data_IF_019939741462
#
_entry.id   IF_019939741462
#
_cell.length_a   1.000
_cell.length_b   1.000
_cell.length_c   1.000
_cell.angle_alpha   90.00
_cell.angle_beta   90.00
_cell.angle_gamma   90.00
#
_symmetry.space_group_name_H-M   'P 1'
#
loop_
_entity.id
_entity.type
_entity.pdbx_description
1 polymer ?
#
# COMPACT_ATOMS: atom_id res chain seq x y z
N UNK A 1 -48.91 -26.66 21.34
CA UNK A 1 -48.28 -26.11 20.26
C UNK A 1 -46.97 -26.94 20.31
N UNK A 2 -46.58 -27.85 19.00
CA UNK A 2 -45.82 -29.09 19.55
C UNK A 2 -44.44 -28.91 18.91
N UNK A 3 -43.72 -29.20 19.82
CA UNK A 3 -41.83 -28.93 19.87
C UNK A 3 -41.69 -29.36 18.78
N UNK A 4 -41.75 -30.19 18.00
CA UNK A 4 -41.08 -30.80 16.88
C UNK A 4 -40.96 -30.22 15.49
N UNK A 5 -41.54 -28.72 15.41
CA UNK A 5 -41.68 -28.07 14.22
C UNK A 5 -40.69 -26.80 14.31
N UNK A 6 -40.09 -26.74 15.21
CA UNK A 6 -39.15 -25.57 15.42
C UNK A 6 -37.89 -26.50 15.55
N UNK A 7 -37.87 -27.30 15.82
CA UNK A 7 -36.12 -28.11 15.68
C UNK A 7 -35.79 -28.57 14.38
N UNK A 8 -37.03 -28.67 12.58
CA UNK A 8 -36.69 -28.89 11.42
C UNK A 8 -36.18 -27.95 10.84
N UNK A 9 -36.69 -26.55 11.44
CA UNK A 9 -36.62 -25.17 11.14
C UNK A 9 -34.92 -24.68 11.24
N UNK A 10 -34.61 -25.15 12.15
CA UNK A 10 -33.53 -25.00 12.31
C UNK A 10 -31.90 -25.83 11.98
N UNK A 11 -32.33 -26.71 11.28
CA UNK A 11 -31.71 -27.49 10.69
C UNK A 11 -31.32 -27.37 9.30
N UNK A 12 -32.65 -26.81 8.86
CA UNK A 12 -32.73 -26.31 7.60
C UNK A 12 -32.19 -25.45 7.08
N UNK A 13 -31.46 -24.31 8.20
CA UNK A 13 -30.80 -23.32 8.13
C UNK A 13 -29.27 -23.54 7.87
N UNK A 14 -29.10 -24.41 8.46
CA UNK A 14 -27.79 -24.68 8.40
C UNK A 14 -27.13 -25.00 7.63
N UNK A 15 -28.19 -26.26 6.21
CA UNK A 15 -27.95 -27.12 5.13
C UNK A 15 -27.74 -26.00 4.67
N UNK A 16 -27.90 -24.99 4.15
CA UNK A 16 -28.33 -23.64 3.10
C UNK A 16 -26.97 -23.05 2.84
N UNK A 17 -25.96 -23.21 3.78
CA UNK A 17 -24.96 -22.25 3.67
C UNK A 17 -23.79 -23.23 2.79
N UNK A 18 -23.94 -24.25 2.83
CA UNK A 18 -22.81 -24.76 1.76
C UNK A 18 -22.58 -24.26 -0.12
N UNK A 19 -23.24 -23.32 -0.19
CA UNK A 19 -23.11 -22.90 -1.77
C UNK A 19 -21.55 -22.64 -1.99
N UNK A 20 -21.06 -23.62 -2.84
CA UNK A 20 -20.27 -23.76 -4.18
C UNK A 20 -19.17 -22.25 -3.78
N UNK A 21 -17.96 -22.96 -3.26
CA UNK A 21 -16.98 -21.95 -3.59
C UNK A 21 -16.21 -22.22 -4.95
N UNK A 22 -16.53 -21.41 -6.01
CA UNK A 22 -15.91 -21.68 -7.16
C UNK A 22 -14.10 -21.56 -7.13
N UNK A 23 -13.65 -22.73 -7.23
CA UNK A 23 -12.34 -23.09 -7.45
C UNK A 23 -10.95 -21.48 -7.40
N UNK A 24 -10.23 -21.32 -6.33
CA UNK A 24 -9.64 -20.85 -6.04
C UNK A 24 -8.64 -21.17 -7.05
N UNK A 25 -8.12 -20.61 -8.11
CA UNK A 25 -7.20 -20.50 -9.02
C UNK A 25 -6.15 -20.14 -8.19
N UNK A 26 -4.82 -20.66 -7.48
CA UNK A 26 -4.35 -20.43 -6.75
C UNK A 26 -3.24 -19.83 -8.49
N UNK A 27 -3.19 -18.39 -8.51
CA UNK A 27 -2.72 -17.93 -9.74
C UNK A 27 -1.14 -18.01 -8.92
N UNK A 28 -0.10 -18.72 -9.51
CA UNK A 28 1.30 -18.60 -8.94
C UNK A 28 1.37 -17.46 -9.45
N UNK A 29 1.79 -15.86 -8.18
CA UNK A 29 2.14 -14.91 -8.98
C UNK A 29 3.59 -15.13 -9.06
N UNK A 30 3.49 -14.90 -10.50
CA UNK A 30 4.70 -14.93 -11.53
C UNK A 30 5.27 -13.86 -10.82
N UNK A 31 6.79 -13.85 -10.06
CA UNK A 31 7.54 -12.87 -9.55
C UNK A 31 8.05 -12.17 -10.55
N UNK A 32 7.63 -12.19 -11.99
CA UNK A 32 7.96 -11.72 -12.97
C UNK A 32 6.88 -10.72 -13.97
N UNK A 33 5.81 -11.10 -13.61
CA UNK A 33 4.67 -10.68 -13.75
C UNK A 33 4.27 -9.46 -12.92
N UNK A 34 5.31 -8.86 -12.51
CA UNK A 34 5.50 -7.32 -12.45
C UNK A 34 5.00 -6.53 -13.46
N UNK A 35 3.50 -5.91 -13.55
CA UNK A 35 3.70 -5.41 -14.72
C UNK A 35 4.28 -4.03 -13.74
N UNK A 36 5.10 -3.96 -14.74
CA UNK A 36 6.21 -2.77 -14.37
C UNK A 36 5.37 -1.69 -14.11
N UNK A 37 5.12 -1.42 -12.39
CA UNK A 37 4.20 -0.31 -12.12
C UNK A 37 4.28 0.72 -12.03
N UNK A 38 4.22 1.37 -13.84
CA UNK A 38 3.67 2.52 -14.25
C UNK A 38 2.28 2.49 -13.42
N UNK A 39 1.56 3.09 -12.83
CA UNK A 39 -0.16 2.86 -12.92
C UNK A 39 -0.61 2.87 -14.23
N UNK A 40 -1.31 1.81 -14.09
CA UNK A 40 -2.44 1.75 -14.90
C UNK A 40 -3.56 2.73 -15.24
N UNK A 41 -2.80 3.84 -15.38
CA UNK A 41 -3.72 5.20 -15.27
C UNK A 41 -3.57 4.89 -16.68
N UNK A 42 -5.11 4.36 -17.43
CA UNK A 42 -5.88 4.45 -18.46
C UNK A 42 -5.64 5.83 -18.73
N UNK A 43 -4.94 7.12 -19.25
CA UNK A 43 -4.93 8.03 -19.56
C UNK A 43 -5.55 7.95 -21.00
N UNK A 44 -7.00 7.55 -21.85
CA UNK A 44 -6.67 7.99 -22.68
C UNK A 44 -6.23 7.26 -24.00
N UNK A 45 -5.54 6.53 -23.94
CA UNK A 45 -4.77 6.04 -24.93
C UNK A 45 -3.30 6.30 -25.11
N UNK A 46 -2.97 7.08 -23.93
CA UNK A 46 -1.61 7.26 -24.12
C UNK A 46 -0.52 6.03 -24.08
N UNK A 47 0.50 5.50 -24.74
CA UNK A 47 1.24 4.69 -24.31
C UNK A 47 2.86 5.77 -23.49
N UNK A 48 2.96 5.19 -22.54
CA UNK A 48 3.80 5.89 -21.41
C UNK A 48 5.04 5.26 -21.96
N UNK A 49 5.78 5.88 -22.05
CA UNK A 49 7.71 5.44 -22.43
C UNK A 49 8.27 5.36 -20.93
N UNK A 50 9.19 4.82 -21.05
CA UNK A 50 10.32 4.72 -19.99
C UNK A 50 10.87 5.89 -19.78
N UNK A 51 10.91 6.60 -18.67
CA UNK A 51 11.20 8.14 -18.12
C UNK A 51 10.54 8.73 -18.05
N UNK A 52 8.95 9.01 -18.70
CA UNK A 52 7.98 9.46 -18.35
C UNK A 52 7.26 9.95 -17.11
N UNK A 53 7.14 11.31 -16.62
CA UNK A 53 6.95 11.54 -15.41
C UNK A 53 5.48 11.71 -14.77
N UNK A 54 5.15 10.67 -14.21
CA UNK A 54 3.93 9.69 -14.32
C UNK A 54 3.02 10.66 -13.03
N UNK A 55 4.06 11.35 -12.42
CA UNK A 55 3.63 11.79 -10.89
C UNK A 55 4.67 13.13 -10.39
N UNK A 56 4.22 14.03 -10.44
CA UNK A 56 4.90 15.14 -9.34
C UNK A 56 3.95 15.74 -8.62
N UNK A 57 5.16 16.02 -7.37
CA UNK A 57 4.28 16.21 -5.70
C UNK A 57 5.31 17.17 -5.02
N UNK A 58 4.86 17.93 -3.93
CA UNK A 58 5.63 18.54 -3.02
C UNK A 58 5.75 17.61 -1.92
N UNK A 59 6.67 16.69 -1.87
CA UNK A 59 6.69 16.11 -0.64
C UNK A 59 6.68 17.01 0.72
N UNK A 60 8.01 17.96 0.45
CA UNK A 60 7.66 19.12 1.58
C UNK A 60 6.57 19.12 2.09
N UNK A 61 5.10 19.07 1.67
CA UNK A 61 4.21 19.61 2.54
C UNK A 61 4.17 18.51 4.01
N UNK A 62 4.55 17.50 3.80
CA UNK A 62 4.86 16.94 5.58
C UNK A 62 5.02 17.62 6.51
N UNK A 63 5.90 18.96 6.15
CA UNK A 63 6.66 19.46 6.99
C UNK A 63 8.29 19.10 7.05
N UNK A 64 8.61 18.19 6.89
CA UNK A 64 9.82 17.60 6.16
C UNK A 64 10.89 17.96 5.23
N UNK A 65 12.01 18.73 5.28
CA UNK A 65 12.86 19.01 4.67
C UNK A 65 13.94 18.52 4.07
N UNK A 66 14.03 17.11 4.77
CA UNK A 66 15.32 16.34 4.51
C UNK A 66 14.51 14.46 4.30
N UNK A 67 13.70 14.77 2.70
CA UNK A 67 13.21 13.90 2.24
C UNK A 67 14.12 13.40 1.13
N UNK A 68 14.19 11.87 1.39
CA UNK A 68 15.32 10.74 1.12
C UNK A 68 14.97 10.16 0.28
N UNK A 69 14.09 8.65 0.65
CA UNK A 69 13.71 7.92 -0.40
C UNK A 69 12.32 8.13 -0.84
N UNK A 70 11.72 7.09 -1.60
CA UNK A 70 10.52 7.12 -1.69
C UNK A 70 9.78 5.75 -2.48
N UNK A 71 8.81 4.78 -2.01
CA UNK A 71 8.61 3.75 -2.42
C UNK A 71 6.64 3.82 -3.23
N UNK A 72 6.25 3.29 -3.96
CA UNK A 72 5.22 3.71 -4.31
C UNK A 72 4.37 1.87 -4.24
N UNK A 73 3.28 1.60 -3.53
CA UNK A 73 2.68 0.52 -3.42
C UNK A 73 1.67 -0.11 -4.53
N UNK A 74 1.20 1.18 -5.72
CA UNK A 74 0.08 1.29 -6.23
C UNK A 74 -0.85 1.75 -5.81
N UNK A 75 -1.52 2.45 -4.38
CA UNK A 75 -2.32 3.16 -3.91
C UNK A 75 -1.74 4.65 -3.14
N UNK A 76 -0.39 4.36 -2.20
CA UNK A 76 0.20 5.38 -1.77
C UNK A 76 1.86 5.58 -2.03
N UNK A 77 2.12 6.85 -1.79
CA UNK A 77 3.51 6.84 -1.67
C UNK A 77 4.38 6.87 -0.44
N UNK A 78 4.69 6.50 -0.18
CA UNK A 78 5.80 6.61 1.31
C UNK A 78 7.07 7.15 0.99
N UNK A 79 7.23 8.04 1.96
CA UNK A 79 8.19 8.93 2.05
C UNK A 79 9.78 9.09 3.14
N UNK A 80 10.67 8.27 3.14
CA UNK A 80 11.60 8.27 4.17
C UNK A 80 12.14 10.26 4.31
N UNK A 81 11.58 10.44 5.55
CA UNK A 81 12.27 11.65 5.73
C UNK A 81 12.93 11.54 7.45
N UNK A 82 14.39 12.62 7.33
CA UNK A 82 15.29 12.70 7.78
C UNK A 82 15.05 13.21 9.81
N UNK A 83 13.98 13.96 9.78
CA UNK A 83 13.74 14.66 10.65
C UNK A 83 13.86 16.09 10.68
N UNK A 84 13.94 16.37 9.62
CA UNK A 84 14.74 17.82 9.40
C UNK A 84 16.31 18.11 8.75
N UNK A 85 16.61 19.09 8.42
CA UNK A 85 18.48 19.13 8.65
C UNK A 85 19.01 19.18 10.00
N UNK A 86 20.07 18.10 9.85
CA UNK A 86 20.94 18.04 10.78
C UNK A 86 20.66 16.64 11.53
N UNK A 87 19.18 15.62 11.57
CA UNK A 87 19.19 15.01 12.22
C UNK A 87 18.51 15.37 13.27
N UNK A 88 17.96 16.72 13.45
CA UNK A 88 17.63 17.46 14.76
C UNK A 88 16.16 16.98 15.36
N UNK A 89 15.52 16.48 14.48
CA UNK A 89 13.73 15.74 14.76
C UNK A 89 14.07 14.04 14.73
N UNK A 90 13.02 13.81 14.77
CA UNK A 90 12.50 12.19 14.51
C UNK A 90 12.79 11.96 13.52
N UNK A 91 13.45 10.78 13.06
CA UNK A 91 12.91 10.72 11.12
C UNK A 91 11.58 9.88 11.65
N UNK A 92 11.05 9.76 10.40
CA UNK A 92 9.66 9.96 9.88
C UNK A 92 9.24 9.42 8.92
N UNK A 93 8.50 7.66 8.57
CA UNK A 93 7.95 7.68 7.44
C UNK A 93 6.97 8.31 7.13
N UNK A 94 7.00 8.76 6.30
CA UNK A 94 5.62 10.00 5.41
C UNK A 94 4.70 9.35 4.57
N UNK A 95 3.02 9.41 4.61
CA UNK A 95 2.35 8.52 3.51
C UNK A 95 1.54 9.64 3.05
N UNK A 96 1.29 9.51 1.54
CA UNK A 96 0.76 10.30 0.57
C UNK A 96 -0.10 9.66 -0.04
N UNK A 97 -1.35 10.02 -0.41
CA UNK A 97 -1.74 9.59 -1.32
C UNK A 97 -1.39 9.81 -2.63
N UNK A 98 -1.90 8.79 -3.73
CA UNK A 98 -1.07 8.42 -5.36
C UNK A 98 -1.53 10.08 -5.82
N UNK A 99 -2.61 11.47 -5.16
CA UNK A 99 -2.59 12.49 -5.68
C UNK A 99 -2.06 13.52 -5.18
N UNK A 100 -0.88 13.21 -4.39
CA UNK A 100 0.17 13.69 -3.57
C UNK A 100 -0.64 14.32 -2.25
N UNK A 101 -1.85 14.36 -2.11
CA UNK A 101 -2.32 14.43 -0.58
C UNK A 101 -1.95 13.60 0.76
N UNK A 102 -1.08 14.52 1.61
CA UNK A 102 -0.09 14.06 2.70
C UNK A 102 -1.21 13.61 3.86
N UNK A 103 -1.21 12.20 4.41
CA UNK A 103 -1.94 11.04 5.37
C UNK A 103 -1.44 11.77 6.39
N UNK A 104 -0.59 10.82 6.56
CA UNK A 104 0.08 10.42 8.26
C UNK A 104 1.49 10.41 7.66
N UNK A 105 2.00 10.19 8.95
CA UNK A 105 3.46 9.72 9.25
C UNK A 105 3.67 8.87 10.67
N UNK A 106 4.47 8.55 10.65
CA UNK A 106 5.53 7.29 11.66
C UNK A 106 6.73 7.43 11.92
N UNK A 107 7.26 6.71 13.20
CA UNK A 107 8.39 6.58 13.28
C UNK A 107 9.23 5.81 12.84
N UNK A 108 10.31 6.10 12.37
CA UNK A 108 11.23 4.84 11.39
C UNK A 108 11.84 3.69 12.68
N UNK A 109 12.06 4.17 13.97
CA UNK A 109 12.76 3.50 14.86
C UNK A 109 14.00 3.13 14.94
N UNK A 110 14.67 4.22 13.94
CA UNK A 110 15.95 4.12 14.01
C UNK A 110 16.91 5.43 14.53
N UNK A 111 18.04 4.65 15.17
CA UNK A 111 19.14 5.88 15.44
C UNK A 111 19.63 6.57 14.87
N UNK A 112 19.79 6.07 13.18
CA UNK A 112 20.85 6.89 12.29
C UNK A 112 20.18 8.86 11.92
N UNK A 113 20.92 9.78 12.36
CA UNK A 113 20.73 10.49 12.34
C UNK A 113 20.21 11.24 11.03
N UNK A 114 20.27 10.35 10.12
CA UNK A 114 19.71 10.51 8.41
C UNK A 114 18.60 9.86 8.38
N UNK A 115 18.12 9.06 9.17
CA UNK A 115 16.64 8.32 8.97
C UNK A 115 17.43 7.16 7.75
N UNK A 116 16.41 6.26 7.22
CA UNK A 116 16.40 5.73 6.16
C UNK A 116 16.40 6.06 4.81
N UNK A 117 17.20 5.53 4.06
CA UNK A 117 17.61 6.47 2.95
C UNK A 117 17.04 6.37 1.86
N UNK A 118 16.51 4.91 1.48
CA UNK A 118 16.09 4.08 0.08
C UNK A 118 14.85 2.85 0.89
N UNK A 119 13.92 3.06 0.56
CA UNK A 119 12.65 1.69 0.88
C UNK A 119 12.19 1.12 0.01
N UNK A 120 11.85 0.24 -0.28
CA UNK A 120 11.28 -1.44 -1.28
C UNK A 120 10.13 -1.67 -0.13
N UNK A 121 9.09 -2.21 -1.03
CA UNK A 121 8.21 -2.73 -0.72
C UNK A 121 7.72 -4.34 -1.33
N UNK A 122 7.46 -5.06 -0.97
CA UNK A 122 7.13 -6.34 -1.38
C UNK A 122 5.88 -7.15 -1.83
N UNK A 123 4.79 -6.18 -1.23
CA UNK A 123 3.29 -6.08 -1.13
C UNK A 123 2.96 -6.80 0.05
N UNK A 124 3.89 -7.07 1.38
CA UNK A 124 3.88 -7.20 2.62
C UNK A 124 4.34 -6.27 3.56
N UNK A 125 5.31 -6.46 3.16
CA UNK A 125 7.03 -5.45 4.28
C UNK A 125 7.39 -4.40 3.66
N UNK A 126 7.62 -3.61 4.50
CA UNK A 126 8.92 -2.12 4.01
C UNK A 126 9.99 -2.42 4.14
N UNK A 127 10.87 -2.37 3.47
CA UNK A 127 12.37 -2.81 4.19
C UNK A 127 13.57 -1.12 3.76
N UNK A 128 14.28 -0.93 4.42
CA UNK A 128 15.11 0.26 4.03
C UNK A 128 17.05 -0.26 4.64
#
# INVERSE_FOLDING_TARGET
>A
MNRKHKLTAIVAIFVAMAFVMPGATVFASDKNLETDICPDLILDGATFDPGDILFNYNVETSGDNQCLGVEFDGTYFYISGGGGVGGSGINKLHFFQADGTYIASVDQGTSSGWGWRDIGYDGNHMYS
#
